data_IF_657637396649
#
_entry.id   IF_657637396649
#
_cell.length_a   1.000
_cell.length_b   1.000
_cell.length_c   1.000
_cell.angle_alpha   90.00
_cell.angle_beta   90.00
_cell.angle_gamma   90.00
#
_symmetry.space_group_name_H-M   'P 1'
#
loop_
_entity.id
_entity.type
_entity.pdbx_description
1 polymer ?
#
# COMPACT_ATOMS: atom_id res chain seq x y z
N UNK A 1 57.02 -63.95 43.04
CA UNK A 1 55.21 -64.38 42.93
C UNK A 1 55.26 -63.55 44.65
N UNK A 2 54.15 -62.20 44.03
CA UNK A 2 52.68 -62.24 44.60
C UNK A 2 51.88 -61.22 43.80
N UNK A 3 50.68 -61.64 43.47
CA UNK A 3 49.26 -60.24 43.42
C UNK A 3 49.12 -59.44 43.26
N UNK A 4 48.93 -59.02 41.66
CA UNK A 4 47.86 -58.05 41.26
C UNK A 4 46.83 -57.76 42.50
N UNK A 5 46.63 -56.12 42.20
CA UNK A 5 45.10 -55.70 42.75
C UNK A 5 44.84 -54.47 41.39
N UNK A 6 43.51 -55.27 40.81
CA UNK A 6 42.43 -54.48 40.06
C UNK A 6 42.38 -52.81 40.35
N UNK A 7 42.05 -52.58 39.69
CA UNK A 7 41.08 -51.27 39.82
C UNK A 7 40.40 -50.76 38.91
N UNK A 8 39.13 -51.46 37.87
CA UNK A 8 38.88 -50.99 36.93
C UNK A 8 37.48 -50.37 37.12
N UNK A 9 37.82 -48.83 37.03
CA UNK A 9 37.68 -47.73 37.21
C UNK A 9 37.89 -46.12 36.07
N UNK A 10 39.33 -46.43 35.64
CA UNK A 10 39.71 -45.79 34.59
C UNK A 10 39.45 -45.50 33.23
N UNK A 11 38.74 -47.31 33.01
CA UNK A 11 38.58 -46.96 31.56
C UNK A 11 37.40 -46.29 31.08
N UNK A 12 35.79 -46.32 32.07
CA UNK A 12 35.10 -45.69 31.70
C UNK A 12 34.89 -44.37 31.43
N UNK A 13 35.25 -43.52 32.12
CA UNK A 13 36.29 -41.89 32.18
C UNK A 13 36.72 -41.57 31.03
N UNK A 14 37.72 -42.27 30.78
CA UNK A 14 38.72 -42.08 29.83
C UNK A 14 37.82 -41.96 28.35
N UNK A 15 36.73 -42.59 27.71
CA UNK A 15 36.17 -43.10 26.64
C UNK A 15 35.11 -41.99 26.49
N UNK A 16 34.48 -41.54 27.76
CA UNK A 16 33.35 -40.09 27.71
C UNK A 16 34.49 -38.65 27.65
N UNK A 17 35.62 -38.71 28.27
CA UNK A 17 36.38 -37.64 27.52
C UNK A 17 36.38 -37.21 26.42
N UNK A 18 37.47 -38.54 26.24
CA UNK A 18 37.67 -38.56 24.19
C UNK A 18 36.37 -38.16 23.08
N UNK A 19 35.09 -38.52 23.36
CA UNK A 19 34.21 -38.19 22.97
C UNK A 19 33.91 -36.95 23.04
N UNK A 20 33.77 -36.13 24.14
CA UNK A 20 33.65 -34.45 24.22
C UNK A 20 34.28 -33.65 23.70
N UNK A 21 35.60 -34.55 23.22
CA UNK A 21 36.86 -33.31 23.07
C UNK A 21 37.13 -33.35 21.60
N UNK A 22 36.21 -34.65 20.79
CA UNK A 22 35.96 -34.40 19.16
C UNK A 22 34.49 -33.44 18.93
N UNK A 23 34.05 -33.32 19.51
CA UNK A 23 32.72 -32.16 18.74
C UNK A 23 33.08 -30.50 19.46
N UNK A 24 34.25 -30.25 19.70
CA UNK A 24 34.73 -29.04 19.97
C UNK A 24 35.84 -28.66 19.68
N UNK A 25 36.60 -27.84 18.50
CA UNK A 25 37.17 -27.25 17.65
C UNK A 25 37.23 -28.49 16.25
N UNK A 26 37.28 -28.08 14.87
CA UNK A 26 38.40 -27.26 14.52
C UNK A 26 37.21 -26.44 13.02
N UNK A 27 36.92 -25.27 12.59
CA UNK A 27 38.39 -24.38 12.37
C UNK A 27 38.23 -23.41 11.83
N UNK A 28 38.69 -22.13 12.70
CA UNK A 28 38.48 -20.41 12.01
C UNK A 28 39.40 -20.86 11.04
N UNK A 29 38.68 -21.17 9.94
CA UNK A 29 38.91 -20.55 8.39
C UNK A 29 38.37 -19.30 7.92
N UNK A 30 39.33 -18.15 8.39
CA UNK A 30 38.97 -16.73 7.53
C UNK A 30 39.09 -17.22 6.10
N UNK A 31 37.88 -17.14 5.30
CA UNK A 31 38.03 -17.45 4.00
C UNK A 31 37.13 -15.53 3.78
N UNK A 32 37.75 -15.02 2.93
CA UNK A 32 37.88 -13.79 2.60
C UNK A 32 36.74 -13.43 2.10
N UNK A 33 36.43 -12.24 2.47
CA UNK A 33 34.82 -11.46 2.23
C UNK A 33 34.53 -11.67 0.54
N UNK A 34 33.92 -12.81 0.33
CA UNK A 34 33.24 -13.07 -1.24
C UNK A 34 31.73 -12.53 -0.87
N UNK A 35 31.58 -11.15 -1.19
CA UNK A 35 30.33 -10.25 -0.97
C UNK A 35 29.73 -10.76 -2.34
N UNK A 36 28.69 -12.27 -2.32
CA UNK A 36 28.28 -12.77 -3.22
C UNK A 36 27.44 -13.61 -3.08
N UNK A 37 26.18 -13.94 -2.28
CA UNK A 37 25.29 -14.84 -1.83
C UNK A 37 24.43 -14.35 -1.10
N UNK A 38 24.02 -13.24 -1.15
CA UNK A 38 22.56 -12.67 -0.70
C UNK A 38 21.67 -12.25 -2.08
N UNK A 39 21.93 -12.90 -3.32
CA UNK A 39 20.87 -12.79 -4.08
C UNK A 39 20.14 -14.09 -4.48
N UNK A 40 19.17 -14.65 -4.42
CA UNK A 40 18.26 -14.91 -5.39
C UNK A 40 17.22 -15.57 -3.99
N UNK A 41 16.38 -14.65 -3.93
CA UNK A 41 14.98 -15.32 -3.24
C UNK A 41 14.24 -14.12 -4.32
N UNK A 42 14.20 -14.55 -5.58
CA UNK A 42 13.22 -14.09 -6.31
C UNK A 42 12.17 -14.91 -6.58
N UNK A 43 10.68 -14.81 -6.64
CA UNK A 43 9.89 -15.70 -6.49
C UNK A 43 9.07 -15.21 -7.79
N UNK A 44 8.97 -16.60 -8.78
CA UNK A 44 8.83 -16.40 -10.57
C UNK A 44 7.02 -16.58 -10.77
N UNK A 45 6.31 -16.12 -11.29
CA UNK A 45 4.70 -16.15 -11.32
C UNK A 45 4.81 -15.73 -13.33
N UNK A 46 3.84 -16.76 -13.50
CA UNK A 46 3.71 -16.31 -14.99
C UNK A 46 2.78 -15.10 -15.20
N UNK A 47 2.96 -15.08 -16.51
CA UNK A 47 2.41 -13.44 -17.23
C UNK A 47 1.76 -13.96 -18.09
N UNK A 48 0.11 -13.99 -18.61
CA UNK A 48 -0.07 -15.04 -19.38
C UNK A 48 -0.99 -13.67 -20.11
N UNK A 49 -1.55 -13.85 -21.35
CA UNK A 49 -2.09 -12.82 -22.38
C UNK A 49 -3.33 -13.51 -22.72
N UNK A 50 -4.28 -12.57 -23.42
CA UNK A 50 -5.49 -13.35 -24.30
C UNK A 50 -5.75 -12.16 -25.31
N UNK A 51 -6.11 -12.51 -26.63
CA UNK A 51 -6.66 -11.59 -27.46
C UNK A 51 -7.17 -12.70 -28.65
N UNK A 52 -8.83 -12.43 -28.17
CA UNK A 52 -9.86 -13.38 -29.20
C UNK A 52 -10.86 -12.35 -29.30
N UNK A 53 -11.01 -12.52 -30.34
CA UNK A 53 -12.47 -11.95 -31.23
C UNK A 53 -13.35 -12.50 -30.15
N UNK A 54 -13.60 -13.34 -29.86
CA UNK A 54 -14.60 -14.32 -28.94
C UNK A 54 -14.73 -13.36 -27.68
N UNK A 55 -15.76 -13.31 -26.77
CA UNK A 55 -15.84 -13.34 -25.05
C UNK A 55 -15.23 -14.22 -24.46
N UNK A 56 -14.58 -15.38 -25.00
CA UNK A 56 -14.10 -16.74 -24.34
C UNK A 56 -12.59 -16.45 -24.90
N UNK A 57 -11.90 -15.91 -23.33
CA UNK A 57 -10.12 -15.74 -23.19
C UNK A 57 -9.84 -16.93 -23.30
N UNK A 58 -8.68 -17.30 -24.68
CA UNK A 58 -7.73 -18.67 -24.04
C UNK A 58 -6.34 -17.82 -23.72
N UNK A 59 -6.00 -17.62 -22.36
CA UNK A 59 -4.86 -17.12 -21.87
C UNK A 59 -3.89 -18.38 -22.26
N UNK A 60 -2.58 -17.99 -23.01
CA UNK A 60 -1.38 -18.51 -23.27
C UNK A 60 -0.24 -17.67 -22.85
N UNK A 61 0.97 -18.16 -22.43
CA UNK A 61 2.03 -18.02 -21.75
C UNK A 61 3.05 -16.48 -22.27
N UNK A 62 2.59 -15.20 -22.09
CA UNK A 62 3.79 -13.81 -22.53
C UNK A 62 4.76 -13.89 -21.98
N UNK A 63 4.86 -14.33 -20.89
CA UNK A 63 6.07 -14.27 -19.90
C UNK A 63 6.18 -14.62 -18.56
N UNK A 64 7.66 -14.43 -17.88
CA UNK A 64 7.21 -14.62 -16.39
C UNK A 64 7.94 -13.66 -15.44
N UNK A 65 7.67 -13.18 -14.24
CA UNK A 65 7.32 -11.62 -13.84
C UNK A 65 8.28 -12.62 -12.40
N UNK A 66 9.60 -12.52 -12.40
CA UNK A 66 10.42 -12.54 -11.39
C UNK A 66 10.07 -11.19 -10.16
N UNK A 67 9.77 -11.74 -8.99
CA UNK A 67 9.51 -10.80 -8.22
C UNK A 67 10.00 -10.78 -6.99
N UNK A 68 11.28 -9.32 -6.80
CA UNK A 68 12.06 -9.86 -5.61
C UNK A 68 11.78 -9.28 -4.51
N UNK A 69 11.76 -9.82 -3.07
CA UNK A 69 11.35 -9.60 -1.93
C UNK A 69 12.42 -9.12 -0.94
N UNK A 70 12.72 -7.43 -0.99
CA UNK A 70 13.77 -6.68 -0.41
C UNK A 70 13.36 -5.89 0.26
N UNK A 71 14.32 -4.75 1.08
CA UNK A 71 13.63 -3.19 1.89
C UNK A 71 12.96 -2.69 0.46
N UNK A 72 13.08 -2.66 -0.97
CA UNK A 72 12.29 -2.56 -1.87
C UNK A 72 11.85 -2.88 -2.82
N UNK A 73 10.50 -4.12 -2.58
CA UNK A 73 10.10 -4.78 -3.66
C UNK A 73 10.49 -4.31 -5.28
N UNK A 74 11.31 -5.16 -6.18
CA UNK A 74 11.44 -4.86 -6.97
C UNK A 74 11.30 -6.08 -8.30
N UNK A 75 10.66 -5.68 -9.32
CA UNK A 75 9.93 -7.20 -10.52
C UNK A 75 11.46 -6.80 -11.33
N UNK A 76 11.20 -8.09 -12.19
CA UNK A 76 12.12 -8.37 -13.17
C UNK A 76 11.28 -8.82 -14.05
N UNK A 77 10.94 -8.79 -15.61
CA UNK A 77 10.32 -9.33 -16.82
C UNK A 77 10.93 -10.48 -17.47
N UNK A 78 10.36 -11.14 -17.90
CA UNK A 78 11.13 -12.34 -18.80
C UNK A 78 10.28 -12.96 -19.94
N UNK A 79 10.27 -12.39 -21.43
CA UNK A 79 8.38 -12.24 -22.11
C UNK A 79 9.17 -13.18 -23.25
N UNK A 80 8.22 -13.91 -24.13
CA UNK A 80 8.80 -14.34 -25.27
C UNK A 80 8.04 -13.54 -26.50
N UNK A 81 8.65 -13.28 -27.37
CA UNK A 81 8.53 -12.64 -28.83
C UNK A 81 7.37 -13.39 -29.38
N UNK A 82 6.92 -12.38 -29.76
CA UNK A 82 5.25 -12.49 -30.42
C UNK A 82 5.30 -13.14 -31.47
N UNK A 83 4.40 -14.31 -31.53
CA UNK A 83 5.07 -15.50 -32.97
C UNK A 83 3.72 -14.70 -34.54
N UNK A 84 4.14 -14.87 -35.58
CA UNK A 84 3.62 -14.06 -36.44
C UNK A 84 2.25 -14.21 -37.08
N UNK A 85 1.48 -15.35 -36.44
CA UNK A 85 0.58 -16.11 -36.42
C UNK A 85 -0.23 -14.66 -35.19
N UNK A 86 0.10 -14.88 -33.85
CA UNK A 86 0.01 -14.27 -33.48
C UNK A 86 -0.19 -12.55 -33.28
N UNK A 87 1.09 -11.89 -34.32
CA UNK A 87 1.00 -10.92 -35.00
C UNK A 87 -0.30 -10.24 -35.88
N UNK A 88 -0.61 -11.25 -36.50
CA UNK A 88 -2.03 -11.47 -37.68
C UNK A 88 -3.20 -11.17 -36.57
N UNK A 89 -2.84 -12.25 -35.45
CA UNK A 89 -4.62 -12.22 -35.26
C UNK A 89 -4.84 -11.12 -34.36
N UNK A 90 -3.84 -10.19 -33.58
CA UNK A 90 -3.73 -9.08 -33.05
C UNK A 90 -4.37 -8.03 -33.47
N UNK A 91 -3.81 -8.00 -35.06
CA UNK A 91 -4.49 -6.81 -35.93
C UNK A 91 -6.18 -6.82 -36.37
N UNK A 92 -6.10 -8.44 -36.73
CA UNK A 92 -7.64 -9.28 -37.07
C UNK A 92 -8.85 -8.27 -35.95
N UNK A 93 -7.97 -8.64 -34.65
CA UNK A 93 -8.84 -8.05 -33.03
C UNK A 93 -8.83 -7.08 -33.04
N UNK A 94 -7.62 -5.90 -33.68
CA UNK A 94 -7.70 -4.63 -33.42
C UNK A 94 -8.73 -4.00 -34.20
N UNK A 95 -8.81 -4.50 -35.56
CA UNK A 95 -9.64 -3.98 -36.74
C UNK A 95 -11.45 -4.05 -36.01
N UNK A 96 -11.51 -5.18 -35.44
CA UNK A 96 -12.82 -5.07 -34.94
C UNK A 96 -12.85 -4.11 -33.57
N UNK A 97 -12.38 -3.53 -32.97
CA UNK A 97 -12.08 -3.02 -31.71
C UNK A 97 -11.79 -3.95 -30.58
N UNK A 98 -11.72 -4.77 -30.43
CA UNK A 98 -11.46 -6.04 -29.38
C UNK A 98 -10.68 -5.65 -28.30
N UNK A 99 -10.05 -6.47 -27.53
CA UNK A 99 -9.65 -6.51 -26.08
C UNK A 99 -8.47 -7.34 -26.26
N UNK A 100 -7.41 -6.99 -25.50
CA UNK A 100 -6.17 -7.12 -25.35
C UNK A 100 -6.13 -7.92 -23.49
N UNK A 101 -6.12 -8.95 -22.99
CA UNK A 101 -6.15 -8.94 -22.05
C UNK A 101 -4.68 -9.90 -21.48
N UNK A 102 -4.37 -9.32 -20.21
CA UNK A 102 -3.05 -9.57 -19.11
C UNK A 102 -4.16 -10.54 -18.10
N UNK A 103 -3.46 -11.98 -17.61
CA UNK A 103 -3.50 -12.48 -16.44
C UNK A 103 -2.64 -12.39 -15.28
N UNK A 104 -2.55 -12.54 -14.41
CA UNK A 104 -1.21 -13.05 -13.24
C UNK A 104 -2.06 -13.17 -12.19
N UNK A 105 -1.69 -14.63 -11.54
CA UNK A 105 -2.27 -15.33 -10.38
C UNK A 105 -2.10 -14.93 -8.93
N UNK A 106 -2.93 -14.71 -8.07
CA UNK A 106 -2.49 -14.14 -6.82
C UNK A 106 -1.66 -14.69 -6.03
N UNK A 107 -0.82 -14.12 -5.77
CA UNK A 107 0.57 -14.52 -5.19
C UNK A 107 0.70 -14.00 -4.01
N UNK A 108 1.54 -14.55 -3.05
CA UNK A 108 1.80 -13.35 -1.35
C UNK A 108 3.52 -13.44 -2.30
N UNK A 109 4.45 -11.94 -1.75
CA UNK A 109 5.59 -11.40 -2.28
C UNK A 109 6.73 -12.16 -1.02
N UNK A 110 6.09 -12.50 -0.11
CA UNK A 110 6.71 -13.04 1.54
C UNK A 110 6.88 -14.42 1.36
N UNK A 111 6.68 -15.08 0.26
CA UNK A 111 6.51 -16.57 0.05
C UNK A 111 7.92 -17.09 0.55
N UNK A 112 8.60 -17.47 1.86
CA UNK A 112 9.82 -17.83 1.49
C UNK A 112 10.19 -19.53 1.00
N UNK A 113 8.61 -20.18 1.19
CA UNK A 113 8.67 -21.53 0.88
C UNK A 113 7.41 -21.54 -0.19
N UNK A 114 7.84 -22.73 -1.16
CA UNK A 114 7.20 -22.68 -2.19
C UNK A 114 5.67 -23.92 -1.81
N UNK A 115 5.37 -23.49 -0.96
CA UNK A 115 3.99 -23.65 -0.48
C UNK A 115 3.27 -24.08 -1.54
N UNK A 116 2.58 -24.86 -2.07
CA UNK A 116 1.67 -25.31 -2.34
C UNK A 116 0.66 -24.55 -3.28
N UNK A 117 0.93 -24.14 -4.48
CA UNK A 117 0.29 -23.36 -5.49
C UNK A 117 -1.67 -23.20 -4.59
N UNK A 118 -1.59 -22.12 -3.74
CA UNK A 118 -2.90 -21.93 -3.37
C UNK A 118 -3.06 -20.61 -4.24
N UNK A 119 -3.32 -20.70 -5.71
CA UNK A 119 -3.71 -19.64 -6.43
C UNK A 119 -5.38 -20.01 -6.49
N UNK A 120 -5.61 -19.30 -5.78
CA UNK A 120 -7.04 -18.93 -5.22
C UNK A 120 -7.28 -17.58 -5.97
N UNK A 121 -7.80 -18.00 -7.25
CA UNK A 121 -7.67 -17.61 -8.58
C UNK A 121 -6.47 -16.47 -8.99
N UNK A 122 -7.19 -15.70 -10.38
CA UNK A 122 -6.26 -14.45 -11.10
C UNK A 122 -6.65 -13.40 -11.09
N UNK A 123 -5.49 -12.64 -10.98
CA UNK A 123 -5.74 -10.89 -11.24
C UNK A 123 -6.10 -10.86 -13.01
N UNK A 124 -6.68 -10.35 -13.53
CA UNK A 124 -7.13 -9.74 -15.04
C UNK A 124 -7.29 -8.98 -15.17
N UNK A 125 -6.69 -7.90 -16.20
CA UNK A 125 -6.67 -6.45 -16.29
C UNK A 125 -6.30 -6.34 -18.25
N UNK A 126 -7.41 -5.54 -18.79
CA UNK A 126 -7.19 -5.35 -20.31
C UNK A 126 -7.52 -4.16 -20.90
N UNK A 127 -7.19 -3.74 -22.38
CA UNK A 127 -6.32 -2.55 -22.84
C UNK A 127 -7.34 -2.89 -24.24
N UNK A 128 -7.71 -1.86 -25.20
CA UNK A 128 -8.10 -2.25 -26.60
C UNK A 128 -6.73 -2.53 -27.09
N UNK A 129 -7.41 -3.62 -27.78
CA UNK A 129 -6.04 -4.23 -28.99
C UNK A 129 -5.60 -3.23 -30.02
N UNK A 130 -6.47 -2.16 -30.79
CA UNK A 130 -6.17 -1.56 -31.50
C UNK A 130 -4.60 -0.27 -31.00
N UNK A 131 -5.07 -0.18 -29.25
CA UNK A 131 -4.12 0.62 -28.59
C UNK A 131 -2.59 -0.23 -28.76
N UNK A 132 -2.90 -1.43 -28.39
CA UNK A 132 -1.48 -2.38 -28.13
C UNK A 132 -1.19 -2.17 -29.60
N UNK A 133 -1.80 -2.50 -30.40
CA UNK A 133 -0.68 -2.40 -31.81
C UNK A 133 -0.48 -1.01 -32.29
N UNK A 134 -1.30 0.24 -31.90
CA UNK A 134 -0.53 1.27 -32.46
C UNK A 134 0.30 1.83 -30.92
N UNK A 135 0.44 1.01 -30.29
CA UNK A 135 1.96 1.45 -29.54
C UNK A 135 3.09 0.88 -29.41
N UNK A 136 2.81 -0.33 -30.25
CA UNK A 136 4.48 -0.82 -30.73
C UNK A 136 4.24 -2.17 -29.89
N UNK A 137 3.24 -2.71 -29.44
CA UNK A 137 3.80 -3.46 -27.98
C UNK A 137 4.35 -2.96 -26.86
N UNK A 138 3.91 -1.36 -26.78
CA UNK A 138 4.67 -0.57 -25.50
C UNK A 138 3.55 -0.34 -24.87
N UNK A 139 3.92 -1.11 -23.46
CA UNK A 139 2.89 -1.16 -22.17
C UNK A 139 3.71 -0.71 -21.02
N UNK A 140 2.55 -0.65 -20.15
CA UNK A 140 2.99 -0.25 -18.98
C UNK A 140 2.33 -1.61 -17.66
N UNK A 141 2.80 -2.51 -16.89
CA UNK A 141 1.89 -2.83 -16.44
C UNK A 141 2.34 -2.72 -15.06
N UNK A 142 1.33 -2.44 -13.87
CA UNK A 142 1.65 -2.07 -12.47
C UNK A 142 1.10 -3.02 -12.00
N UNK A 143 1.66 -3.44 -10.59
CA UNK A 143 1.29 -4.75 -9.98
C UNK A 143 0.97 -4.10 -8.40
N UNK A 144 -0.52 -4.30 -7.89
CA UNK A 144 -0.84 -3.50 -6.79
C UNK A 144 -0.92 -4.57 -5.56
N UNK A 145 -0.03 -4.19 -4.31
CA UNK A 145 -0.01 -5.38 -2.91
C UNK A 145 -0.68 -4.67 -2.47
N UNK A 146 -1.19 -5.01 -1.16
CA UNK A 146 -1.82 -5.04 0.33
C UNK A 146 -0.42 -4.29 0.73
N UNK A 147 -0.82 -4.10 2.46
CA UNK A 147 0.02 -3.86 3.46
C UNK A 147 1.14 -5.11 3.64
N UNK A 148 0.34 -6.54 3.42
CA UNK A 148 1.32 -7.75 3.72
C UNK A 148 1.86 -7.95 2.80
N UNK A 149 1.85 -7.87 1.85
CA UNK A 149 2.99 -8.14 0.30
C UNK A 149 1.92 -8.97 -0.39
N UNK A 150 0.96 -9.41 -0.50
CA UNK A 150 -0.39 -9.88 -1.16
C UNK A 150 -0.65 -9.22 -2.65
N UNK A 151 -0.55 -10.01 -3.55
CA UNK A 151 -0.87 -9.41 -4.95
C UNK A 151 -2.65 -9.34 -5.07
N UNK A 152 -2.84 -7.73 -4.46
CA UNK A 152 -4.64 -7.81 -5.18
C UNK A 152 -5.15 -7.28 -6.38
N UNK A 153 -4.15 -6.38 -7.58
CA UNK A 153 -4.72 -6.09 -8.20
C UNK A 153 -3.62 -5.63 -9.25
N UNK A 154 -3.68 -6.19 -10.47
CA UNK A 154 -2.86 -6.04 -11.66
C UNK A 154 -3.57 -4.58 -12.51
N UNK A 155 -3.03 -3.86 -13.07
CA UNK A 155 -3.17 -2.78 -14.50
C UNK A 155 -2.34 -3.06 -15.06
N UNK A 156 -2.88 -2.36 -16.69
CA UNK A 156 -2.01 -2.41 -17.62
C UNK A 156 -2.86 -0.82 -18.87
N UNK A 157 -1.33 -0.34 -19.32
CA UNK A 157 -1.81 0.69 -20.23
C UNK A 157 -0.66 0.86 -20.58
N UNK A 158 -1.02 1.62 -22.52
CA UNK A 158 -0.58 1.47 -23.49
C UNK A 158 0.02 2.99 -23.56
N UNK A 159 1.23 3.36 -24.18
CA UNK A 159 1.53 4.40 -25.03
C UNK A 159 1.81 4.61 -26.12
N UNK A 160 0.87 5.52 -27.24
CA UNK A 160 -0.11 5.78 -26.93
C UNK A 160 -1.34 4.75 -26.12
N UNK A 161 -2.35 5.46 -25.71
CA UNK A 161 -3.57 4.77 -24.97
C UNK A 161 -4.57 4.90 -25.73
N UNK A 162 -4.59 5.69 -26.73
CA UNK A 162 -5.87 5.62 -27.65
C UNK A 162 -5.55 5.17 -29.18
N UNK A 163 -6.53 4.94 -29.84
CA UNK A 163 -6.57 4.50 -30.95
C UNK A 163 -7.10 5.32 -32.15
N UNK A 164 -6.02 5.98 -32.67
CA UNK A 164 -6.22 6.62 -33.85
C UNK A 164 -6.35 6.14 -35.05
N UNK A 165 -6.17 5.24 -35.57
CA UNK A 165 -5.92 4.41 -36.92
C UNK A 165 -4.86 4.61 -37.66
N UNK A 166 -3.47 4.61 -36.90
CA UNK A 166 -2.10 4.56 -37.34
C UNK A 166 -2.20 3.14 -37.97
N UNK A 167 -1.67 3.24 -39.70
CA UNK A 167 -1.38 1.79 -40.21
C UNK A 167 0.24 1.27 -39.54
N UNK A 168 0.67 0.23 -39.04
CA UNK A 168 1.74 -0.68 -38.84
C UNK A 168 1.85 -1.31 -39.14
N UNK A 169 3.65 -1.65 -39.35
CA UNK A 169 4.22 -2.33 -39.94
C UNK A 169 4.27 -3.64 -39.33
N UNK A 170 4.11 -5.00 -39.86
CA UNK A 170 3.92 -6.34 -38.91
C UNK A 170 5.59 -7.07 -38.46
N UNK A 171 6.45 -6.82 -39.53
CA UNK A 171 7.40 -7.37 -39.60
C UNK A 171 8.83 -6.90 -38.49
N UNK A 172 8.53 -5.50 -38.38
CA UNK A 172 9.76 -4.46 -38.06
C UNK A 172 9.30 -4.48 -35.98
N UNK A 173 7.72 -3.76 -35.89
CA UNK A 173 7.02 -2.82 -35.00
C UNK A 173 6.25 -4.24 -33.80
N UNK A 174 6.52 -5.19 -34.43
CA UNK A 174 5.48 -6.30 -33.46
C UNK A 174 6.00 -7.46 -32.97
N UNK A 175 7.46 -7.61 -33.00
CA UNK A 175 7.93 -8.71 -32.96
C UNK A 175 8.24 -8.86 -31.13
N UNK A 176 8.90 -7.26 -30.93
CA UNK A 176 9.29 -7.26 -29.22
C UNK A 176 8.13 -6.69 -28.54
N UNK A 177 7.92 -7.18 -27.10
CA UNK A 177 7.04 -6.31 -26.24
C UNK A 177 8.47 -5.46 -25.12
N UNK A 178 7.64 -3.98 -25.43
CA UNK A 178 8.33 -2.84 -24.92
C UNK A 178 7.43 -3.03 -23.62
N UNK A 179 7.67 -3.82 -22.30
CA UNK A 179 7.13 -3.72 -21.19
C UNK A 179 7.62 -3.01 -20.05
N UNK A 180 7.00 -2.18 -19.34
CA UNK A 180 7.61 -1.51 -17.81
C UNK A 180 7.35 -2.04 -17.19
N UNK A 181 7.67 -2.46 -16.10
CA UNK A 181 6.53 -3.13 -14.55
C UNK A 181 6.83 -1.74 -13.56
N UNK A 182 6.17 -1.62 -12.96
CA UNK A 182 5.95 -1.04 -11.26
C UNK A 182 5.12 -1.76 -10.51
N UNK A 183 5.84 -2.28 -9.47
CA UNK A 183 4.82 -2.30 -7.64
C UNK A 183 4.54 -1.33 -7.27
N UNK A 184 3.33 -1.48 -6.87
CA UNK A 184 2.52 -0.38 -6.50
C UNK A 184 2.20 -0.70 -4.73
N UNK A 185 2.86 -0.16 -3.85
CA UNK A 185 2.33 -0.66 -2.27
C UNK A 185 1.72 0.45 -1.74
N UNK A 186 0.65 -0.07 -0.91
CA UNK A 186 0.02 1.48 0.01
C UNK A 186 0.62 2.32 0.82
N UNK A 187 0.47 3.83 0.47
CA UNK A 187 1.29 4.44 1.39
C UNK A 187 0.11 4.23 2.79
N UNK A 188 1.22 5.04 3.62
CA UNK A 188 0.23 5.30 5.03
C UNK A 188 -0.66 6.84 4.54
N UNK A 189 -1.69 6.98 4.57
CA UNK A 189 -2.66 8.45 4.57
C UNK A 189 -1.33 9.40 5.42
N UNK A 190 -1.36 10.73 4.94
CA UNK A 190 -1.06 11.75 5.47
C UNK A 190 -1.88 11.93 6.11
N UNK A 191 -0.78 12.37 7.79
CA UNK A 191 -1.50 12.69 9.20
C UNK A 191 -2.51 13.91 9.06
N UNK A 192 -3.36 13.99 9.84
CA UNK A 192 -4.50 15.59 9.78
C UNK A 192 -3.64 16.68 10.19
N UNK A 193 -4.08 17.32 9.43
CA UNK A 193 -3.19 18.81 9.06
C UNK A 193 -4.29 19.38 10.63
N UNK A 194 -3.76 19.40 11.45
CA UNK A 194 -4.17 20.21 13.16
C UNK A 194 -3.56 20.92 13.47
N UNK A 195 -2.26 21.73 12.46
CA UNK A 195 -1.76 23.03 12.89
C UNK A 195 -2.35 24.36 12.48
N UNK A 196 -3.27 24.26 11.90
CA UNK A 196 -4.37 25.70 12.27
C UNK A 196 -5.38 25.20 13.01
N UNK A 197 -6.08 24.29 13.20
CA UNK A 197 -6.98 24.11 13.93
C UNK A 197 -6.28 24.41 15.79
N UNK A 198 -4.99 23.76 15.94
CA UNK A 198 -4.35 24.05 17.01
C UNK A 198 -3.62 25.57 17.36
N UNK A 199 -3.20 26.40 16.46
CA UNK A 199 -3.21 28.23 16.44
C UNK A 199 -4.24 28.18 16.55
N UNK A 200 -5.28 28.17 16.19
CA UNK A 200 -6.69 29.29 16.44
C UNK A 200 -7.09 28.81 17.67
N UNK A 201 -6.84 27.92 18.39
CA UNK A 201 -7.57 27.42 19.71
C UNK A 201 -6.46 27.74 20.48
N UNK A 202 -4.84 28.10 20.61
CA UNK A 202 -3.96 28.65 21.25
C UNK A 202 -4.49 30.08 21.00
N UNK A 203 -4.79 30.89 20.28
CA UNK A 203 -4.92 31.91 20.15
C UNK A 203 -6.08 32.66 20.64
N UNK A 204 -7.32 32.04 20.65
CA UNK A 204 -8.62 32.08 21.66
C UNK A 204 -8.60 31.58 22.87
N UNK A 205 -7.37 30.64 23.19
CA UNK A 205 -7.04 30.18 24.60
C UNK A 205 -6.19 31.89 25.22
N UNK A 206 -5.36 32.33 25.00
CA UNK A 206 -4.67 33.58 24.84
C UNK A 206 -5.11 34.57 24.66
N UNK A 207 -6.67 34.59 24.16
CA UNK A 207 -7.52 35.53 23.78
C UNK A 207 -8.50 35.44 25.57
N UNK A 208 -8.61 34.25 25.76
CA UNK A 208 -9.51 34.08 26.90
C UNK A 208 -8.67 34.74 28.31
N UNK A 209 -7.09 34.14 28.05
CA UNK A 209 -6.32 34.25 29.35
C UNK A 209 -6.15 35.71 29.16
N UNK A 210 -5.85 36.78 28.05
CA UNK A 210 -5.29 37.52 28.60
C UNK A 210 -6.81 38.80 29.01
N UNK A 211 -8.09 38.56 28.52
CA UNK A 211 -9.11 39.46 28.73
C UNK A 211 -10.15 38.83 29.56
N UNK A 212 -10.04 38.37 30.66
CA UNK A 212 -10.90 37.64 31.80
C UNK A 212 -12.11 38.19 31.98
N UNK A 213 -11.99 39.75 31.74
CA UNK A 213 -13.01 40.58 32.03
C UNK A 213 -14.62 40.64 30.81
N UNK A 214 -13.97 40.20 29.83
CA UNK A 214 -14.54 40.39 28.25
C UNK A 214 -15.47 38.78 28.25
N UNK A 215 -15.13 37.67 29.35
CA UNK A 215 -15.82 35.94 29.27
C UNK A 215 -16.55 36.25 30.59
N UNK A 216 -16.42 37.23 31.60
CA UNK A 216 -18.05 37.74 32.28
C UNK A 216 -19.31 37.93 31.85
N UNK A 217 -20.12 37.21 32.52
CA UNK A 217 -21.65 37.16 32.44
C UNK A 217 -22.15 38.40 32.39
N UNK A 218 -22.81 39.31 31.23
CA UNK A 218 -23.35 40.37 30.97
C UNK A 218 -23.97 40.87 32.50
N UNK A 219 -24.43 39.96 33.38
CA UNK A 219 -25.24 40.43 34.61
C UNK A 219 -23.74 40.38 35.32
N UNK A 220 -22.41 39.95 35.21
CA UNK A 220 -21.68 40.20 36.44
C UNK A 220 -20.60 41.68 36.05
N UNK A 221 -20.61 41.81 34.77
CA UNK A 221 -20.19 42.77 34.53
C UNK A 221 -20.79 44.23 34.62
N UNK A 222 -22.02 43.86 34.35
CA UNK A 222 -23.00 44.77 34.49
C UNK A 222 -24.54 45.27 35.64
N UNK A 223 -24.39 44.33 36.78
CA UNK A 223 -24.98 44.12 37.68
C UNK A 223 -25.46 45.90 38.52
N UNK A 224 -24.21 46.78 37.97
CA UNK A 224 -24.85 47.81 39.20
C UNK A 224 -25.49 48.67 38.42
N UNK A 225 -25.50 48.68 36.86
CA UNK A 225 -26.22 49.09 36.24
C UNK A 225 -28.51 48.66 35.93
N UNK A 226 -27.79 47.30 36.09
CA UNK A 226 -29.40 46.92 36.76
C UNK A 226 -30.13 46.80 37.71
N UNK A 227 -28.75 47.00 38.66
CA UNK A 227 -29.77 47.47 40.18
C UNK A 227 -29.82 48.41 40.19
N UNK A 228 -28.72 49.79 39.61
CA UNK A 228 -29.11 51.24 39.59
C UNK A 228 -30.68 51.42 38.71
N UNK A 229 -30.93 50.94 37.49
CA UNK A 229 -32.00 50.85 36.78
C UNK A 229 -33.55 50.38 37.59
N UNK A 230 -33.58 49.31 38.64
CA UNK A 230 -34.00 48.72 39.16
C UNK A 230 -34.79 49.94 40.18
N UNK A 231 -33.93 50.55 40.55
CA UNK A 231 -33.92 51.46 41.92
C UNK A 231 -34.44 52.66 41.63
N UNK A 232 -34.10 53.44 40.53
CA UNK A 232 -34.87 54.29 39.42
C UNK A 232 -36.03 54.21 39.04
N UNK A 233 -36.54 52.82 38.27
CA UNK A 233 -37.69 52.59 38.27
C UNK A 233 -38.57 52.25 39.25
N UNK A 234 -38.13 51.94 40.22
CA UNK A 234 -39.06 51.85 41.80
C UNK A 234 -39.57 53.13 42.10
N UNK A 235 -38.14 53.87 42.16
CA UNK A 235 -38.30 55.49 42.92
C UNK A 235 -39.45 56.31 41.59
N UNK A 236 -39.58 55.88 40.16
CA UNK A 236 -40.04 56.41 39.25
C UNK A 236 -41.63 56.11 39.17
N UNK A 237 -41.88 55.37 39.29
CA UNK A 237 -43.17 54.28 39.76
C UNK A 237 -43.74 55.06 40.97
N UNK A 238 -42.84 54.73 41.94
CA UNK A 238 -43.52 55.53 43.28
C UNK A 238 -43.71 57.02 43.69
N UNK A 239 -42.87 57.55 42.77
CA UNK A 239 -43.22 58.92 41.78
C UNK A 239 -44.63 59.33 41.05
N UNK A 240 -45.46 58.41 40.79
CA UNK A 240 -46.71 58.44 40.17
C UNK A 240 -47.48 59.37 41.18
N UNK A 241 -47.89 60.58 41.11
CA UNK A 241 -48.95 61.36 41.99
C UNK A 241 -50.28 59.77 41.61
N UNK A 242 -50.74 59.77 42.76
CA UNK A 242 -51.98 58.97 42.97
C UNK A 242 -52.76 59.28 42.08
N UNK A 243 -53.28 58.16 40.89
CA UNK A 243 -54.42 58.59 40.29
C UNK A 243 -55.97 58.37 41.20
N UNK A 244 -56.39 59.67 40.98
CA UNK A 244 -57.42 60.20 41.64
C UNK A 244 -58.86 58.89 41.61
N UNK A 245 -59.37 58.60 42.92
CA UNK A 245 -60.29 57.63 43.39
C UNK A 245 -61.01 58.19 44.28
N UNK A 246 -62.10 58.94 43.73
CA UNK A 246 -62.91 59.32 45.01
C UNK A 246 -64.19 57.78 45.03
N UNK A 247 -64.63 57.61 46.24
CA UNK A 247 -65.35 57.36 46.93
C UNK A 247 -66.05 57.66 47.92
N UNK A 248 -67.56 57.73 47.85
CA UNK A 248 -68.23 58.15 49.11
C UNK A 248 -68.03 57.63 50.22
N UNK A 249 -67.97 57.95 51.59
CA UNK A 249 -69.09 57.01 52.33
C UNK A 249 -69.68 58.18 53.19
N UNK A 250 -71.06 57.94 53.94
CA UNK A 250 -72.00 58.92 54.65
C UNK A 250 -71.79 59.31 55.74
#
# INVERSE_FOLDING_TARGET
MARVLTNNRAGVFCVWLFVFIHLVNCNNGRRVNDGLETEFNGFSVPLEHSFEVDDVAKFQLRGSLVLKTGREPSVSLNQNQLSEEDRTKLKEVAAVDGLYRIRVPRVFLQADKQTEWQTDGHLTAFVRACAMVESHLSDVITLHTDVSGYLIAVSIVTFPGACRGTEVEDEVDLEVFNTTLSIMAPVNAPGPETALFIQRMEQEFEKKGKNPQEQKSFFAKYWYLILGGAIFLMVSNSAQPPAGGGREQS
#
